data_IF_730555561138
#
_entry.id   IF_730555561138
#
_cell.length_a   1.000
_cell.length_b   1.000
_cell.length_c   1.000
_cell.angle_alpha   90.00
_cell.angle_beta   90.00
_cell.angle_gamma   90.00
#
_symmetry.space_group_name_H-M   'P 1'
#
loop_
_entity.id
_entity.type
_entity.pdbx_description
1 polymer ?
#
# COMPACT_ATOMS: atom_id res chain seq x y z
N UNK A 1 -9.72 -13.89 -10.87
CA UNK A 1 -8.63 -12.92 -11.18
C UNK A 1 -8.35 -13.01 -13.07
N UNK A 2 -8.43 -11.62 -13.27
CA UNK A 2 -8.22 -11.64 -14.99
C UNK A 2 -6.79 -11.84 -14.98
N UNK A 3 -6.26 -11.09 -16.17
CA UNK A 3 -4.71 -11.55 -16.25
C UNK A 3 -4.14 -9.88 -15.95
N UNK A 4 -5.16 -8.63 -16.06
CA UNK A 4 -5.11 -7.56 -15.67
C UNK A 4 -5.01 -7.19 -13.86
N UNK A 5 -5.95 -8.13 -13.36
CA UNK A 5 -5.66 -7.76 -11.88
C UNK A 5 -4.91 -9.35 -11.29
N UNK A 6 -4.04 -10.18 -12.19
CA UNK A 6 -2.61 -10.02 -11.67
C UNK A 6 -1.60 -9.63 -11.94
N UNK A 7 -1.70 -8.43 -13.11
CA UNK A 7 -0.66 -7.73 -13.51
C UNK A 7 -0.55 -6.74 -11.90
N UNK A 8 -1.69 -6.47 -11.67
CA UNK A 8 -2.09 -5.66 -10.18
C UNK A 8 -1.59 -5.87 -8.94
N UNK A 9 -1.69 -7.70 -9.26
CA UNK A 9 -1.62 -8.53 -8.39
C UNK A 9 -0.05 -8.21 -7.65
N UNK A 10 0.79 -8.07 -8.89
CA UNK A 10 2.19 -8.30 -8.93
C UNK A 10 3.04 -6.67 -8.90
N UNK A 11 2.10 -5.67 -9.25
CA UNK A 11 2.61 -4.37 -8.39
C UNK A 11 1.75 -3.95 -6.98
N UNK A 12 0.78 -4.62 -6.75
CA UNK A 12 0.61 -4.67 -5.44
C UNK A 12 2.10 -5.46 -4.28
N UNK A 13 2.63 -6.55 -4.66
CA UNK A 13 4.03 -7.00 -4.50
C UNK A 13 5.47 -6.62 -4.33
N UNK A 14 4.83 -5.60 -5.66
CA UNK A 14 6.37 -4.97 -5.79
C UNK A 14 6.89 -3.73 -4.53
N UNK A 15 5.51 -2.93 -3.77
CA UNK A 15 5.66 -2.14 -2.62
C UNK A 15 6.54 -2.90 -1.71
N UNK A 16 6.44 -3.95 -1.77
CA UNK A 16 7.02 -4.99 -0.56
C UNK A 16 8.62 -4.55 -0.51
N UNK A 17 8.75 -4.56 -2.33
CA UNK A 17 10.65 -4.55 -2.38
C UNK A 17 10.57 -3.19 -2.87
N UNK A 18 10.04 -2.31 -2.68
CA UNK A 18 9.91 -0.77 -2.66
C UNK A 18 11.88 0.01 -2.58
N UNK A 19 12.36 -0.68 -1.40
CA UNK A 19 13.20 -0.38 -1.36
C UNK A 19 14.81 -1.15 -2.04
N UNK A 20 14.33 -2.27 -2.66
CA UNK A 20 14.97 -2.38 -3.74
C UNK A 20 15.37 -1.91 -5.22
N UNK A 21 14.55 -1.09 -5.70
CA UNK A 21 14.32 0.07 -6.34
C UNK A 21 13.98 1.23 -6.55
N UNK A 22 14.88 2.16 -7.39
CA UNK A 22 14.28 3.20 -7.44
C UNK A 22 13.02 3.62 -7.32
N UNK A 23 12.41 3.07 -8.29
CA UNK A 23 11.22 3.26 -9.17
C UNK A 23 10.55 1.98 -9.54
N UNK A 24 9.19 1.78 -9.28
CA UNK A 24 8.74 0.24 -10.39
C UNK A 24 7.19 1.14 -11.10
N UNK A 25 7.23 0.55 -11.81
CA UNK A 25 5.76 0.90 -12.52
C UNK A 25 5.27 -0.53 -13.17
N UNK A 26 3.85 -0.66 -13.46
CA UNK A 26 3.08 -1.09 -14.44
C UNK A 26 2.89 -0.92 -15.58
N UNK A 27 3.39 -1.59 -16.67
CA UNK A 27 2.91 -0.94 -18.17
C UNK A 27 1.96 -1.64 -19.20
N UNK A 28 1.13 -2.76 -18.10
CA UNK A 28 0.80 -3.00 -18.94
C UNK A 28 -0.40 -2.68 -20.39
N UNK A 29 -0.26 -3.26 -21.31
CA UNK A 29 -1.38 -2.87 -22.47
C UNK A 29 -0.52 -3.00 -23.98
N UNK A 30 -1.67 -2.69 -24.98
CA UNK A 30 -0.88 -2.63 -26.48
C UNK A 30 0.33 -1.54 -26.57
N UNK A 31 1.93 -2.46 -26.72
CA UNK A 31 2.83 -0.91 -26.83
C UNK A 31 3.84 -1.24 -25.63
N UNK A 32 3.54 -2.27 -24.71
CA UNK A 32 4.54 -2.57 -23.46
C UNK A 32 6.07 -2.99 -24.04
N UNK A 33 5.73 -3.43 -25.41
CA UNK A 33 7.06 -4.10 -25.59
C UNK A 33 7.96 -5.72 -25.07
N UNK A 34 7.11 -6.53 -24.39
CA UNK A 34 7.22 -7.29 -23.65
C UNK A 34 7.40 -6.90 -22.10
N UNK A 35 7.25 -5.36 -21.43
CA UNK A 35 7.25 -5.02 -20.24
C UNK A 35 5.70 -4.94 -19.32
N UNK A 36 5.69 -5.73 -18.52
CA UNK A 36 4.40 -5.46 -17.62
C UNK A 36 4.26 -5.30 -16.50
N UNK A 37 5.21 -5.39 -15.43
CA UNK A 37 5.81 -4.88 -13.97
C UNK A 37 7.31 -4.79 -14.47
N UNK A 38 7.87 -3.49 -13.93
CA UNK A 38 9.28 -3.34 -14.04
C UNK A 38 9.55 -2.35 -12.81
N UNK A 39 10.88 -2.92 -12.23
CA UNK A 39 11.53 -2.24 -10.81
C UNK A 39 12.95 -1.95 -11.73
N UNK A 40 12.56 -0.59 -11.55
CA UNK A 40 14.21 0.62 -11.89
C UNK A 40 14.93 0.14 -11.11
N UNK A 41 16.40 -0.27 -10.70
CA UNK A 41 17.49 -0.59 -10.20
C UNK A 41 17.76 1.30 -10.11
N UNK A 42 18.32 1.77 -11.11
CA UNK A 42 18.79 3.28 -11.26
C UNK A 42 17.74 4.25 -11.78
N UNK A 43 17.58 5.09 -12.22
CA UNK A 43 16.86 6.55 -12.77
C UNK A 43 16.56 6.25 -14.30
N UNK A 44 15.65 6.38 -14.52
CA UNK A 44 15.41 5.46 -16.12
C UNK A 44 15.53 6.90 -16.86
N UNK A 45 15.34 8.15 -16.25
CA UNK A 45 14.81 9.75 -17.50
C UNK A 45 16.60 9.82 -17.22
N UNK A 46 17.23 9.56 -16.38
CA UNK A 46 18.76 10.49 -16.18
C UNK A 46 19.66 9.62 -16.91
N UNK A 47 19.60 8.02 -16.93
CA UNK A 47 20.72 7.05 -17.00
C UNK A 47 20.31 6.55 -18.71
N UNK A 48 20.98 6.71 -19.68
CA UNK A 48 20.64 5.18 -21.19
C UNK A 48 20.80 4.46 -21.13
N UNK A 49 21.57 3.80 -19.72
CA UNK A 49 21.76 2.48 -19.27
C UNK A 49 21.22 1.87 -17.91
N UNK A 50 20.46 2.21 -17.76
CA UNK A 50 20.07 2.20 -16.50
C UNK A 50 19.75 0.74 -16.39
N UNK A 51 19.66 0.32 -14.76
CA UNK A 51 19.91 -1.20 -14.69
C UNK A 51 18.15 -1.50 -14.13
N UNK A 52 17.45 -2.52 -14.70
CA UNK A 52 16.18 -2.43 -14.63
C UNK A 52 15.92 -4.36 -14.14
N UNK A 53 14.73 -4.40 -13.73
CA UNK A 53 14.34 -5.85 -13.47
C UNK A 53 12.92 -6.21 -14.48
N UNK A 54 12.35 -7.29 -15.07
CA UNK A 54 11.36 -7.11 -15.74
C UNK A 54 10.56 -8.51 -14.92
N UNK A 55 9.28 -8.27 -14.50
CA UNK A 55 8.55 -9.13 -14.36
C UNK A 55 7.29 -9.47 -15.08
N UNK A 56 7.56 -10.19 -16.27
CA UNK A 56 6.39 -10.91 -17.28
C UNK A 56 5.37 -11.46 -16.50
N UNK A 57 4.19 -11.17 -16.44
CA UNK A 57 3.17 -11.54 -15.74
C UNK A 57 2.56 -12.36 -17.00
N UNK A 58 2.11 -13.56 -16.89
CA UNK A 58 1.42 -14.32 -17.67
C UNK A 58 0.28 -15.04 -17.16
N UNK A 59 -1.02 -15.09 -17.35
CA UNK A 59 -2.38 -15.60 -16.40
C UNK A 59 -3.23 -16.65 -16.79
N UNK A 60 -2.25 -18.10 -17.16
CA UNK A 60 -3.19 -19.02 -18.18
C UNK A 60 -3.94 -19.77 -17.02
N UNK A 61 -4.43 -21.04 -17.48
CA UNK A 61 -4.95 -22.21 -16.81
C UNK A 61 -4.35 -22.87 -16.23
N UNK A 62 -3.07 -23.61 -17.43
CA UNK A 62 -1.94 -24.39 -16.77
C UNK A 62 -0.30 -23.66 -16.58
N UNK A 63 0.17 -24.17 -15.60
CA UNK A 63 1.56 -23.75 -16.01
C UNK A 63 2.43 -23.68 -17.16
N UNK A 64 3.03 -22.75 -16.97
CA UNK A 64 3.31 -22.56 -18.52
C UNK A 64 4.61 -23.13 -19.40
N UNK A 65 4.51 -23.54 -20.37
CA UNK A 65 5.39 -24.04 -21.16
C UNK A 65 6.10 -23.10 -22.18
N UNK A 66 7.07 -24.07 -22.54
CA UNK A 66 7.92 -23.30 -23.69
C UNK A 66 7.48 -22.34 -24.92
N UNK A 67 6.33 -22.53 -25.66
CA UNK A 67 6.17 -22.30 -26.49
C UNK A 67 5.12 -20.67 -26.19
N UNK A 68 4.79 -20.69 -24.81
CA UNK A 68 4.48 -19.32 -24.17
C UNK A 68 5.16 -18.34 -24.17
N UNK A 69 6.87 -18.71 -23.75
CA UNK A 69 7.63 -17.39 -23.54
C UNK A 69 8.68 -17.15 -24.69
N UNK A 70 8.28 -17.79 -25.83
CA UNK A 70 9.56 -17.58 -27.04
C UNK A 70 9.41 -16.24 -27.40
N UNK A 71 7.89 -16.08 -28.01
CA UNK A 71 7.41 -14.76 -28.31
C UNK A 71 8.29 -13.59 -27.04
N UNK A 72 7.79 -13.65 -25.69
CA UNK A 72 8.69 -12.84 -24.53
C UNK A 72 9.82 -12.70 -25.02
N UNK A 73 10.71 -13.51 -24.59
CA UNK A 73 12.31 -13.33 -24.98
C UNK A 73 12.48 -12.86 -26.20
N UNK A 74 11.97 -13.17 -27.56
CA UNK A 74 12.47 -12.47 -28.49
C UNK A 74 12.32 -10.91 -28.55
N UNK A 75 10.78 -10.56 -27.84
CA UNK A 75 10.43 -9.02 -27.85
C UNK A 75 11.76 -8.24 -26.81
N UNK A 76 11.79 -8.85 -25.89
CA UNK A 76 13.24 -8.08 -25.03
C UNK A 76 14.17 -8.27 -25.54
N UNK A 77 15.04 -9.09 -26.53
CA UNK A 77 16.27 -9.43 -27.22
C UNK A 77 16.06 -8.35 -28.18
N UNK A 78 14.85 -7.91 -28.93
CA UNK A 78 14.50 -7.54 -30.28
C UNK A 78 14.66 -6.10 -30.13
N UNK A 79 13.49 -5.17 -28.87
CA UNK A 79 13.31 -4.01 -28.25
C UNK A 79 15.09 -3.55 -28.02
N UNK A 80 15.29 -4.36 -27.29
CA UNK A 80 17.04 -3.85 -26.16
C UNK A 80 17.69 -3.67 -27.58
N UNK A 81 18.28 -4.65 -28.70
CA UNK A 81 18.54 -4.53 -30.06
C UNK A 81 18.31 -3.34 -30.46
N UNK A 82 17.28 -2.55 -30.71
CA UNK A 82 16.44 -0.97 -31.15
C UNK A 82 17.06 0.04 -29.97
N UNK A 83 17.40 -0.66 -28.68
CA UNK A 83 17.39 0.87 -28.08
C UNK A 83 16.82 1.44 -27.51
N UNK A 84 15.73 1.14 -27.65
CA UNK A 84 14.40 1.11 -26.57
C UNK A 84 14.55 1.36 -25.60
N UNK A 85 15.22 0.47 -25.02
CA UNK A 85 15.54 0.33 -23.40
C UNK A 85 16.79 -0.35 -23.17
N UNK A 86 17.98 -0.51 -22.40
CA UNK A 86 18.93 -1.58 -22.11
C UNK A 86 18.54 -2.86 -21.55
N UNK A 87 19.22 -4.31 -21.97
CA UNK A 87 18.81 -5.31 -21.78
C UNK A 87 18.86 -5.70 -19.99
N UNK A 88 17.51 -5.97 -19.50
CA UNK A 88 16.96 -6.35 -18.20
C UNK A 88 18.26 -7.05 -17.46
N UNK A 89 18.46 -6.26 -16.28
CA UNK A 89 19.46 -7.20 -14.69
C UNK A 89 18.59 -8.54 -14.72
N UNK A 90 17.47 -8.60 -14.20
CA UNK A 90 16.80 -9.83 -14.37
C UNK A 90 15.27 -9.77 -15.05
N UNK A 91 14.65 -10.95 -15.85
CA UNK A 91 13.42 -11.07 -16.20
C UNK A 91 13.07 -12.53 -15.58
N UNK A 92 12.09 -12.48 -15.08
CA UNK A 92 11.23 -13.24 -14.33
C UNK A 92 9.58 -13.32 -14.94
N UNK A 93 9.41 -15.00 -15.55
CA UNK A 93 8.28 -15.18 -15.57
C UNK A 93 7.22 -15.80 -14.56
N UNK A 94 6.48 -14.43 -14.21
CA UNK A 94 5.30 -14.55 -13.28
C UNK A 94 3.90 -14.80 -13.63
N UNK A 95 3.62 -16.46 -13.35
CA UNK A 95 2.55 -16.71 -13.85
C UNK A 95 1.68 -17.89 -12.36
N UNK A 96 0.65 -17.41 -12.06
CA UNK A 96 -0.29 -18.24 -10.86
C UNK A 96 0.02 -19.87 -10.56
N UNK A 97 0.03 -20.27 -11.53
CA UNK A 97 0.57 -21.64 -12.15
C UNK A 97 1.61 -22.15 -12.29
N UNK A 98 2.84 -21.07 -11.64
CA UNK A 98 4.01 -21.40 -11.93
C UNK A 98 4.30 -21.81 -13.62
N UNK A 99 5.59 -22.33 -14.08
CA UNK A 99 5.70 -22.98 -15.40
C UNK A 99 6.05 -24.41 -15.06
N UNK A 100 5.75 -24.84 -15.83
CA UNK A 100 6.23 -26.50 -15.96
C UNK A 100 7.52 -27.15 -16.21
N UNK A 101 7.77 -28.31 -15.51
CA UNK A 101 9.36 -29.07 -15.47
C UNK A 101 10.18 -29.00 -16.55
N UNK A 102 9.22 -28.50 -18.11
CA UNK A 102 10.33 -29.00 -19.29
C UNK A 102 10.87 -27.56 -19.10
N UNK A 103 9.79 -26.03 -19.19
CA UNK A 103 10.22 -24.82 -19.24
C UNK A 103 11.18 -24.69 -18.01
N UNK A 104 10.47 -25.24 -16.98
CA UNK A 104 11.62 -24.80 -15.61
C UNK A 104 13.07 -25.28 -16.00
N UNK A 105 13.39 -26.66 -16.31
CA UNK A 105 14.59 -27.21 -16.90
C UNK A 105 15.51 -26.48 -18.13
N UNK A 106 14.76 -25.61 -19.16
CA UNK A 106 15.38 -24.70 -19.61
C UNK A 106 15.87 -23.23 -19.04
N UNK A 107 15.30 -22.91 -18.23
CA UNK A 107 15.64 -21.47 -17.74
C UNK A 107 16.59 -21.85 -16.78
N UNK A 108 17.08 -23.26 -16.05
CA UNK A 108 18.38 -23.52 -15.56
C UNK A 108 19.47 -23.42 -16.17
N UNK A 109 19.26 -23.51 -17.68
CA UNK A 109 20.39 -23.86 -18.96
C UNK A 109 20.67 -23.10 -19.75
N UNK A 110 20.60 -21.98 -19.80
CA UNK A 110 20.98 -20.60 -20.32
C UNK A 110 21.75 -20.80 -22.08
N UNK A 111 22.65 -21.49 -21.88
CA UNK A 111 22.73 -21.87 -23.25
C UNK A 111 21.58 -22.83 -24.25
N UNK A 112 21.24 -23.89 -23.40
CA UNK A 112 20.00 -24.41 -24.67
C UNK A 112 18.80 -24.02 -24.75
N UNK A 113 18.45 -22.85 -23.60
CA UNK A 113 17.45 -21.60 -23.83
C UNK A 113 17.98 -21.00 -25.16
N UNK A 114 18.97 -20.71 -25.52
CA UNK A 114 19.32 -19.53 -25.93
C UNK A 114 19.03 -20.34 -27.61
N UNK A 115 19.74 -21.50 -27.53
CA UNK A 115 19.93 -22.57 -28.56
C UNK A 115 18.45 -22.52 -28.94
N UNK A 116 17.35 -23.18 -28.41
CA UNK A 116 16.13 -22.71 -28.69
C UNK A 116 15.27 -22.09 -28.75
N UNK A 117 15.73 -21.10 -28.48
CA UNK A 117 15.08 -19.52 -28.92
C UNK A 117 15.51 -19.68 -30.73
N UNK A 118 16.57 -19.73 -30.94
CA UNK A 118 17.04 -20.01 -32.34
C UNK A 118 16.36 -20.43 -33.07
N UNK A 119 16.27 -21.93 -32.58
CA UNK A 119 15.29 -23.16 -33.85
C UNK A 119 14.29 -22.67 -33.49
N UNK A 120 13.35 -21.88 -32.77
CA UNK A 120 12.45 -21.75 -32.67
C UNK A 120 11.66 -20.31 -33.00
N UNK A 121 12.65 -18.99 -33.40
CA UNK A 121 12.52 -17.68 -33.95
C UNK A 121 11.16 -17.39 -35.41
N UNK A 122 11.39 -18.92 -36.03
CA UNK A 122 10.78 -18.34 -37.30
C UNK A 122 9.33 -18.94 -36.68
N UNK A 123 8.53 -19.97 -35.99
CA UNK A 123 7.78 -20.26 -35.88
C UNK A 123 6.56 -19.41 -35.10
N UNK A 124 7.39 -19.04 -34.13
CA UNK A 124 6.88 -17.91 -32.68
C UNK A 124 7.54 -16.50 -32.28
N UNK A 125 8.84 -16.22 -32.85
CA UNK A 125 9.32 -14.53 -33.07
C UNK A 125 8.87 -13.97 -34.37
N UNK A 126 9.15 -14.61 -34.82
CA UNK A 126 9.36 -13.62 -36.58
C UNK A 126 8.01 -12.79 -36.62
N UNK A 127 6.51 -13.41 -36.44
CA UNK A 127 5.21 -12.67 -36.57
C UNK A 127 5.17 -12.38 -35.54
N UNK A 128 5.40 -12.69 -34.21
CA UNK A 128 5.03 -12.46 -32.73
C UNK A 128 5.55 -11.40 -31.93
N UNK A 129 6.83 -10.92 -32.27
CA UNK A 129 7.45 -9.83 -31.39
C UNK A 129 6.50 -8.52 -31.95
N UNK A 130 6.00 -8.58 -32.95
CA UNK A 130 5.09 -7.08 -33.25
C UNK A 130 4.13 -7.32 -34.53
N UNK A 131 3.32 -6.76 -34.49
CA UNK A 131 2.28 -6.71 -35.55
C UNK A 131 2.33 -5.83 -36.59
N UNK A 132 3.44 -5.07 -36.83
CA UNK A 132 3.23 -4.16 -38.04
C UNK A 132 4.49 -4.62 -39.41
N UNK A 133 5.22 -5.61 -38.77
CA UNK A 133 5.92 -6.09 -39.82
C UNK A 133 7.06 -7.76 -38.93
N UNK A 134 7.11 -8.29 -40.11
CA UNK A 134 8.04 -9.59 -39.75
C UNK A 134 9.49 -9.49 -39.22
N UNK A 135 9.71 -9.76 -37.93
CA UNK A 135 11.15 -10.19 -37.43
C UNK A 135 12.26 -11.08 -38.00
N UNK A 136 12.85 -11.09 -38.87
CA UNK A 136 13.61 -12.07 -39.49
C UNK A 136 15.07 -12.01 -38.49
N UNK A 137 15.29 -13.35 -38.19
CA UNK A 137 16.48 -14.09 -37.03
C UNK A 137 17.75 -13.22 -38.38
N UNK A 138 18.00 -12.19 -38.56
CA UNK A 138 19.22 -11.18 -39.38
C UNK A 138 20.54 -11.75 -39.10
N UNK A 139 21.80 -12.00 -39.34
CA UNK A 139 23.22 -11.81 -38.71
C UNK A 139 22.78 -10.86 -37.71
N UNK A 140 22.65 -9.48 -38.12
CA UNK A 140 23.08 -8.52 -36.36
C UNK A 140 22.38 -8.36 -35.41
N UNK A 141 20.96 -8.84 -35.62
CA UNK A 141 19.98 -9.50 -34.45
C UNK A 141 21.01 -10.71 -33.49
N UNK A 142 20.96 -11.61 -34.84
CA UNK A 142 21.65 -13.06 -34.06
C UNK A 142 22.95 -12.82 -33.35
N UNK A 143 23.73 -11.70 -34.12
CA UNK A 143 24.83 -10.99 -33.04
C UNK A 143 25.11 -10.23 -32.36
N UNK A 144 23.92 -9.88 -32.23
CA UNK A 144 23.32 -9.37 -30.71
C UNK A 144 23.08 -10.14 -29.88
N UNK A 145 22.22 -10.80 -29.95
CA UNK A 145 21.78 -12.07 -29.14
C UNK A 145 22.65 -12.89 -28.56
N UNK A 146 23.53 -13.39 -29.48
CA UNK A 146 25.13 -14.35 -28.71
C UNK A 146 25.69 -13.56 -27.77
N UNK A 147 25.59 -12.40 -27.99
CA UNK A 147 26.59 -11.43 -26.57
C UNK A 147 25.85 -11.14 -25.23
N UNK A 148 23.87 -11.57 -25.41
CA UNK A 148 23.46 -11.01 -23.95
C UNK A 148 23.61 -12.55 -23.08
N UNK A 149 23.72 -12.24 -21.84
CA UNK A 149 23.62 -12.96 -20.89
C UNK A 149 22.49 -13.82 -21.03
N UNK A 150 21.59 -15.06 -21.23
CA UNK A 150 20.50 -15.70 -20.93
C UNK A 150 20.05 -16.47 -19.47
N UNK A 151 21.25 -16.66 -18.34
CA UNK A 151 21.29 -16.88 -16.97
C UNK A 151 19.87 -15.20 -16.19
N UNK A 152 19.94 -14.25 -16.36
CA UNK A 152 19.25 -13.39 -16.51
C UNK A 152 17.41 -14.18 -16.45
N UNK A 153 17.25 -15.17 -16.89
CA UNK A 153 15.88 -15.34 -17.65
C UNK A 153 15.32 -16.56 -16.55
N UNK A 154 14.67 -16.33 -15.57
CA UNK A 154 13.63 -17.50 -13.92
C UNK A 154 12.53 -16.99 -14.12
N UNK A 155 12.39 -17.40 -13.16
CA UNK A 155 10.55 -17.56 -12.76
C UNK A 155 10.95 -17.03 -11.17
N UNK A 156 9.77 -16.73 -10.33
CA UNK A 156 9.68 -16.34 -9.05
C UNK A 156 8.46 -17.14 -8.79
N UNK A 157 8.23 -18.42 -7.66
CA UNK A 157 7.71 -19.31 -7.50
C UNK A 157 6.16 -18.15 -6.88
N UNK A 158 4.74 -18.48 -7.09
CA UNK A 158 3.74 -18.04 -6.70
C UNK A 158 3.90 -17.98 -5.32
N UNK A 159 4.00 -18.92 -4.36
CA UNK A 159 4.09 -18.86 -2.86
C UNK A 159 5.00 -17.92 -2.30
N UNK A 160 6.28 -17.45 -3.05
CA UNK A 160 7.30 -17.04 -2.39
C UNK A 160 6.78 -15.59 -2.27
N UNK A 161 6.11 -15.28 -3.67
CA UNK A 161 5.23 -13.77 -3.72
C UNK A 161 4.48 -13.22 -2.56
N UNK A 162 3.12 -14.67 -2.69
CA UNK A 162 1.88 -14.57 -1.79
C UNK A 162 2.78 -14.51 -0.35
N UNK A 163 3.88 -14.83 0.41
CA UNK A 163 4.43 -14.84 1.57
C UNK A 163 5.11 -13.54 1.67
N UNK A 164 5.64 -12.77 0.54
CA UNK A 164 5.91 -11.38 0.79
C UNK A 164 5.04 -10.71 0.48
N UNK A 165 3.90 -10.62 -0.33
CA UNK A 165 2.82 -9.89 -0.03
C UNK A 165 2.21 -9.48 0.64
N UNK A 166 1.96 -10.65 1.97
CA UNK A 166 1.29 -10.78 3.21
C UNK A 166 2.40 -9.96 3.88
N UNK A 167 3.04 -9.30 3.83
CA UNK A 167 3.70 -8.01 4.71
C UNK A 167 3.19 -6.72 4.19
N UNK A 168 2.71 -6.42 2.91
CA UNK A 168 1.87 -5.61 2.48
C UNK A 168 0.34 -4.93 3.04
N UNK A 169 0.26 -4.06 3.13
CA UNK A 169 -1.06 -3.49 3.08
C UNK A 169 -2.58 -4.02 2.77
N UNK A 170 -1.66 -4.58 1.72
CA UNK A 170 -3.47 -5.23 0.47
C UNK A 170 -3.51 -6.29 1.08
N UNK A 171 -2.67 -7.04 1.65
CA UNK A 171 -3.36 -8.56 1.41
C UNK A 171 -4.50 -8.44 2.56
N UNK A 172 -4.69 -8.14 3.74
CA UNK A 172 -5.73 -8.55 4.50
C UNK A 172 -6.87 -8.14 3.34
N UNK A 173 -6.97 -6.71 2.49
CA UNK A 173 -8.37 -6.72 1.96
C UNK A 173 -8.44 -7.71 0.47
N UNK A 174 -7.18 -7.68 -0.24
CA UNK A 174 -6.98 -8.85 -1.10
C UNK A 174 -7.61 -10.25 -1.19
N UNK A 175 -6.83 -11.01 0.19
CA UNK A 175 -7.40 -12.19 0.54
C UNK A 175 -8.66 -12.60 1.58
N UNK A 176 -8.81 -11.77 1.90
CA UNK A 176 -10.14 -11.54 3.07
C UNK A 176 -9.73 -12.25 4.33
N UNK A 177 -8.37 -12.37 4.36
CA UNK A 177 -7.89 -12.78 5.51
C UNK A 177 -8.21 -11.95 7.07
N UNK A 178 -8.10 -12.38 7.77
CA UNK A 178 -8.00 -12.05 9.36
C UNK A 178 -6.99 -10.39 9.45
N UNK A 179 -7.44 -9.29 10.04
CA UNK A 179 -6.23 -8.79 10.43
C UNK A 179 -5.22 -9.37 11.79
N UNK A 180 -3.80 -8.62 11.08
CA UNK A 180 -2.94 -9.60 12.34
C UNK A 180 -3.14 -8.26 14.10
N UNK A 181 -2.70 -9.34 14.63
CA UNK A 181 -2.89 -8.73 16.03
C UNK A 181 -2.48 -7.25 16.33
N UNK A 182 -3.68 -6.43 16.12
CA UNK A 182 -3.20 -4.88 16.76
C UNK A 182 -2.20 -4.61 18.00
N UNK A 183 -1.33 -3.82 17.47
CA UNK A 183 0.06 -3.32 18.54
C UNK A 183 -0.83 -2.96 20.19
N UNK A 184 -0.27 -3.42 21.05
CA UNK A 184 -0.68 -2.49 22.86
C UNK A 184 -0.91 -1.03 22.24
N UNK A 185 -1.83 0.16 22.80
CA UNK A 185 -1.35 1.07 22.95
C UNK A 185 -0.50 1.34 23.95
N UNK A 186 0.28 2.26 23.92
CA UNK A 186 1.54 2.88 24.83
C UNK A 186 1.00 3.06 25.86
N UNK A 187 2.03 3.39 27.18
CA UNK A 187 1.82 3.90 28.05
C UNK A 187 1.75 5.40 27.46
N UNK A 188 0.50 6.46 28.25
CA UNK A 188 1.06 7.66 27.87
C UNK A 188 1.66 8.52 28.73
N UNK A 189 2.61 9.90 28.25
CA UNK A 189 3.47 10.36 28.36
C UNK A 189 3.02 11.41 29.23
N UNK A 190 4.12 11.37 30.42
CA UNK A 190 3.43 12.79 31.68
C UNK A 190 3.30 13.68 31.02
N UNK A 191 4.02 14.53 30.07
CA UNK A 191 3.81 15.64 29.11
C UNK A 191 3.24 15.43 27.89
N UNK A 192 2.27 16.63 27.77
CA UNK A 192 1.41 16.81 26.74
C UNK A 192 2.48 17.04 25.39
N UNK A 193 2.29 16.07 24.27
CA UNK A 193 3.17 16.35 23.01
C UNK A 193 2.71 17.45 22.24
N UNK A 194 3.36 17.46 20.92
CA UNK A 194 3.08 18.53 19.92
C UNK A 194 1.93 17.86 18.82
N UNK A 195 1.42 17.03 19.23
CA UNK A 195 0.82 16.39 17.95
C UNK A 195 -0.91 16.13 19.11
N UNK A 196 -1.17 16.62 20.38
CA UNK A 196 -2.11 16.65 20.95
C UNK A 196 -2.55 18.14 21.37
N UNK A 197 -1.21 19.20 20.98
CA UNK A 197 -2.05 20.34 21.72
C UNK A 197 -3.05 21.01 21.62
N UNK A 198 -3.19 21.13 20.10
CA UNK A 198 -4.96 21.52 19.57
C UNK A 198 -6.18 21.07 20.18
N UNK A 199 -6.51 19.97 20.55
CA UNK A 199 -7.64 19.40 20.81
C UNK A 199 -7.41 19.92 22.49
N UNK A 200 -5.83 19.32 23.02
CA UNK A 200 -6.58 19.86 24.97
C UNK A 200 -6.20 20.76 25.09
N UNK A 201 -5.60 22.23 24.18
CA UNK A 201 -6.28 23.16 24.48
C UNK A 201 -7.79 23.90 24.28
N UNK A 202 -8.31 23.51 23.48
CA UNK A 202 -9.84 22.98 22.81
C UNK A 202 -10.39 23.00 24.78
N UNK A 203 -9.80 21.58 24.46
CA UNK A 203 -10.45 20.82 26.41
C UNK A 203 -10.09 22.30 27.36
N UNK A 204 -9.18 22.45 27.56
CA UNK A 204 -8.19 23.31 28.68
C UNK A 204 -9.64 24.69 28.79
N UNK A 205 -10.17 25.58 27.21
CA UNK A 205 -11.44 25.99 27.29
C UNK A 205 -12.29 25.44 27.38
N UNK A 206 -13.39 24.26 27.44
CA UNK A 206 -14.11 23.63 27.40
C UNK A 206 -14.11 23.61 29.14
N UNK A 207 -13.11 23.64 29.60
CA UNK A 207 -13.36 23.36 31.06
C UNK A 207 -13.27 25.05 31.59
N UNK A 208 -12.77 25.96 31.31
CA UNK A 208 -12.79 27.23 31.83
C UNK A 208 -14.03 27.65 31.82
N UNK A 209 -14.95 27.65 30.52
CA UNK A 209 -16.26 27.53 30.25
C UNK A 209 -17.39 27.46 31.28
N UNK A 210 -17.03 25.69 31.94
CA UNK A 210 -17.58 25.46 32.86
C UNK A 210 -17.23 25.67 34.75
N UNK A 211 -16.04 26.00 34.37
CA UNK A 211 -15.71 26.72 35.69
C UNK A 211 -15.52 28.16 35.70
N UNK A 212 -16.21 29.52 34.97
CA UNK A 212 -15.72 30.92 35.40
C UNK A 212 -14.57 31.60 34.84
N UNK A 213 -13.41 30.83 33.83
CA UNK A 213 -12.48 31.53 33.90
C UNK A 213 -11.26 31.64 34.93
N UNK A 214 -11.05 30.48 35.31
CA UNK A 214 -9.82 30.37 36.32
C UNK A 214 -8.72 29.33 35.87
N UNK A 215 -9.60 28.76 34.24
CA UNK A 215 -8.45 27.70 33.92
C UNK A 215 -7.44 27.69 32.54
N UNK A 216 -6.22 28.17 32.18
CA UNK A 216 -5.48 28.40 31.20
C UNK A 216 -4.59 27.30 30.77
N UNK A 217 -4.32 26.52 31.35
CA UNK A 217 -3.29 25.48 31.34
C UNK A 217 -3.11 24.58 32.05
N UNK A 218 -2.52 23.37 31.74
CA UNK A 218 -2.51 21.91 32.32
C UNK A 218 -1.99 22.05 33.81
N UNK A 219 -1.40 23.17 34.00
CA UNK A 219 -0.92 22.82 35.56
C UNK A 219 -2.14 23.68 36.25
N UNK A 220 -2.75 24.16 35.75
CA UNK A 220 -4.15 25.18 36.96
C UNK A 220 -4.87 23.68 37.58
N UNK A 221 -5.15 22.67 36.63
CA UNK A 221 -6.03 21.18 36.44
C UNK A 221 -5.67 20.60 37.95
N UNK A 222 -4.65 21.10 38.62
CA UNK A 222 -3.99 20.08 40.19
C UNK A 222 -5.05 21.13 40.75
N UNK A 223 -5.83 21.91 40.61
CA UNK A 223 -6.70 23.05 41.67
C UNK A 223 -7.64 21.82 41.47
N UNK A 224 -8.67 21.21 40.14
CA UNK A 224 -9.46 20.61 39.82
C UNK A 224 -9.30 19.05 39.38
N UNK A 225 -9.69 17.87 40.36
CA UNK A 225 -9.37 16.91 40.09
C UNK A 225 -10.50 16.64 38.86
N UNK A 226 -11.59 16.82 38.90
CA UNK A 226 -12.25 16.24 38.20
C UNK A 226 -11.67 16.87 36.41
N UNK A 227 -11.37 17.80 36.34
CA UNK A 227 -11.25 18.17 35.18
C UNK A 227 -9.27 17.47 35.00
N UNK A 228 -8.97 17.36 35.98
CA UNK A 228 -7.32 16.63 35.56
C UNK A 228 -7.89 14.90 35.11
N UNK A 229 -8.64 14.39 35.98
CA UNK A 229 -8.99 13.31 35.51
C UNK A 229 -9.62 13.18 34.30
N UNK A 230 -10.50 13.93 33.61
CA UNK A 230 -10.81 13.81 32.23
C UNK A 230 -9.68 14.06 31.00
N UNK A 231 -8.60 14.94 31.86
CA UNK A 231 -8.17 15.07 30.62
C UNK A 231 -6.90 13.68 30.31
N UNK A 232 -6.62 13.15 31.62
CA UNK A 232 -6.07 11.93 31.67
C UNK A 232 -6.73 10.63 30.46
N UNK A 233 -7.74 10.66 30.83
CA UNK A 233 -8.78 9.91 30.40
C UNK A 233 -8.66 9.93 28.68
N UNK A 234 -9.08 11.41 28.26
CA UNK A 234 -9.06 12.11 27.17
C UNK A 234 -7.76 11.61 26.29
N UNK A 235 -6.56 11.98 26.95
CA UNK A 235 -5.57 11.56 26.24
C UNK A 235 -5.10 10.34 26.15
N UNK A 236 -5.43 9.38 26.99
CA UNK A 236 -5.81 7.63 26.93
C UNK A 236 -6.66 7.49 25.49
N UNK A 237 -7.49 8.06 25.49
CA UNK A 237 -8.95 7.84 24.37
C UNK A 237 -7.48 8.16 23.34
N UNK A 238 -7.55 9.53 22.80
CA UNK A 238 -5.94 9.82 21.70
C UNK A 238 -5.52 9.05 21.74
N UNK A 239 -4.57 8.62 22.18
CA UNK A 239 -3.59 8.10 21.80
C UNK A 239 -3.69 6.62 21.36
N UNK A 240 -5.00 5.74 22.01
CA UNK A 240 -6.01 4.82 21.40
C UNK A 240 -5.89 4.46 20.37
N UNK A 241 -6.91 6.12 19.67
CA UNK A 241 -7.24 6.49 18.27
C UNK A 241 -6.09 6.41 17.26
N UNK A 242 -4.82 7.25 18.05
CA UNK A 242 -3.30 7.27 17.15
C UNK A 242 -2.81 6.09 17.11
N UNK A 243 -3.09 4.97 17.79
CA UNK A 243 -2.24 3.72 17.16
C UNK A 243 -2.98 2.88 16.36
N UNK A 244 -4.97 3.01 16.48
CA UNK A 244 -5.31 2.70 15.57
C UNK A 244 -5.14 3.41 14.07
N UNK A 245 -4.47 3.95 14.02
CA UNK A 245 -4.58 5.16 12.65
C UNK A 245 -2.70 4.18 11.99
N UNK A 246 -2.55 4.29 13.20
CA UNK A 246 -0.69 3.67 12.81
C UNK A 246 -0.99 2.48 12.40
N UNK A 247 -1.84 1.70 13.17
CA UNK A 247 -2.10 0.49 12.26
C UNK A 247 -2.67 0.10 11.41
N UNK A 248 -3.69 0.75 10.95
CA UNK A 248 -4.65 1.10 9.78
C UNK A 248 -3.38 1.11 8.79
N UNK A 249 -2.92 2.63 8.71
CA UNK A 249 -1.93 2.70 7.77
C UNK A 249 -0.91 1.86 7.18
N UNK A 250 -0.47 0.71 7.80
CA UNK A 250 0.64 0.05 7.96
C UNK A 250 0.22 -1.35 7.56
N UNK A 251 -1.29 -1.79 7.51
CA UNK A 251 -1.83 -2.80 7.32
C UNK A 251 -3.37 -2.97 6.15
N UNK A 252 -3.87 -1.96 6.22
CA UNK A 252 -4.71 -1.91 5.11
C UNK A 252 -4.21 -0.26 4.25
N UNK A 253 -5.49 -0.55 3.08
CA UNK A 253 -5.39 0.40 2.26
C UNK A 253 -5.18 1.71 2.67
N UNK A 254 -5.20 2.65 2.03
CA UNK A 254 -5.13 4.16 2.05
C UNK A 254 -7.31 4.40 2.32
N UNK A 255 -7.45 5.58 3.08
CA UNK A 255 -8.50 5.70 3.91
C UNK A 255 -9.27 4.79 4.39
N UNK A 256 -8.63 3.87 4.37
CA UNK A 256 -9.73 2.66 5.52
C UNK A 256 -10.13 3.14 7.08
N UNK A 257 -8.78 3.81 7.69
CA UNK A 257 -9.12 4.57 8.90
C UNK A 257 -10.14 5.69 8.73
N UNK A 258 -10.37 6.43 8.04
CA UNK A 258 -10.70 7.87 7.77
C UNK A 258 -12.60 7.34 7.57
N UNK A 259 -12.44 6.61 6.62
CA UNK A 259 -14.04 6.00 6.89
C UNK A 259 -14.73 6.06 8.23
N UNK A 260 -13.47 5.29 9.22
CA UNK A 260 -14.48 5.15 10.01
C UNK A 260 -14.52 6.69 10.89
N UNK A 261 -13.57 7.23 10.73
CA UNK A 261 -13.45 8.76 11.31
C UNK A 261 -14.78 9.67 10.92
N UNK A 262 -15.01 9.26 9.73
CA UNK A 262 -16.33 10.21 9.11
C UNK A 262 -17.40 9.37 9.37
N UNK A 263 -17.50 8.30 9.86
CA UNK A 263 -18.91 7.58 10.43
C UNK A 263 -19.07 8.35 12.26
N UNK A 264 -18.27 8.30 12.57
CA UNK A 264 -18.21 8.96 14.09
C UNK A 264 -18.45 10.59 14.31
N UNK A 265 -18.04 11.40 12.86
CA UNK A 265 -18.20 12.71 12.72
C UNK A 265 -19.69 13.09 12.23
N UNK A 266 -20.15 11.94 11.66
CA UNK A 266 -21.46 12.34 10.65
C UNK A 266 -22.66 11.79 12.20
N UNK A 267 -21.99 10.37 12.83
CA UNK A 267 -22.97 10.32 14.16
C UNK A 267 -22.87 11.01 15.19
N UNK A 268 -21.76 12.28 15.49
CA UNK A 268 -22.03 12.95 16.15
C UNK A 268 -21.97 15.10 16.29
N UNK A 269 -21.88 14.52 15.17
CA UNK A 269 -22.34 16.00 14.28
C UNK A 269 -23.23 17.07 14.57
N UNK A 270 -24.71 16.54 14.83
CA UNK A 270 -25.28 17.20 15.00
C UNK A 270 -25.51 17.80 16.78
N UNK A 271 -24.60 16.92 17.07
CA UNK A 271 -24.52 17.19 18.61
C UNK A 271 -23.34 18.62 19.14
N UNK A 272 -22.69 18.32 18.18
CA UNK A 272 -21.55 19.33 18.51
C UNK A 272 -22.23 20.37 17.90
N UNK A 273 -23.39 20.72 17.07
CA UNK A 273 -23.86 22.23 16.54
C UNK A 273 -25.01 22.17 17.08
N UNK A 274 -25.27 21.54 18.40
CA UNK A 274 -26.84 21.77 19.09
C UNK A 274 -26.54 22.75 20.21
N UNK A 275 -27.25 23.17 21.03
CA UNK A 275 -27.28 24.07 21.72
C UNK A 275 -26.97 23.59 23.56
N UNK A 276 -25.28 24.13 23.71
CA UNK A 276 -25.06 23.63 25.19
C UNK A 276 -24.55 24.17 26.25
N UNK A 277 -25.47 23.84 27.50
CA UNK A 277 -24.87 24.67 28.24
C UNK A 277 -23.34 25.58 29.04
N UNK A 278 -22.34 24.46 28.20
CA UNK A 278 -20.94 24.94 27.72
C UNK A 278 -20.47 23.97 27.58
N UNK A 279 -19.04 24.15 26.99
CA UNK A 279 -18.20 23.10 26.38
C UNK A 279 -18.04 22.03 27.29
N UNK A 280 -17.41 21.73 27.94
CA UNK A 280 -17.32 20.56 28.91
C UNK A 280 -18.88 19.91 29.02
N UNK A 281 -20.10 20.22 29.08
CA UNK A 281 -20.97 19.28 28.90
C UNK A 281 -21.17 19.27 27.33
N UNK A 282 -20.68 20.09 26.38
CA UNK A 282 -21.08 19.30 24.72
C UNK A 282 -19.96 18.45 24.74
N UNK A 283 -18.95 18.49 25.04
CA UNK A 283 -17.15 17.26 25.57
C UNK A 283 -18.05 15.98 25.76
N UNK A 284 -18.77 15.89 26.77
CA UNK A 284 -18.97 14.64 27.81
C UNK A 284 -20.10 13.99 26.66
N UNK A 285 -21.35 14.57 26.27
CA UNK A 285 -22.27 14.63 25.55
C UNK A 285 -21.61 13.56 24.06
N UNK A 286 -21.23 14.25 23.12
CA UNK A 286 -20.36 13.88 22.17
C UNK A 286 -19.55 12.63 22.64
N UNK A 287 -18.91 12.75 23.39
CA UNK A 287 -17.86 11.32 23.37
C UNK A 287 -19.30 10.25 24.36
N UNK A 288 -19.88 11.04 24.79
CA UNK A 288 -21.13 9.68 25.04
C UNK A 288 -21.47 8.54 24.26
N UNK A 289 -21.80 9.73 22.92
CA UNK A 289 -22.72 9.03 21.74
C UNK A 289 -21.58 8.25 20.72
N UNK A 290 -20.46 9.02 20.72
CA UNK A 290 -19.24 8.52 19.86
C UNK A 290 -19.15 7.30 20.24
N UNK A 291 -18.95 7.19 21.37
CA UNK A 291 -18.71 5.63 22.41
C UNK A 291 -20.06 4.38 22.31
N UNK A 292 -21.24 4.94 21.82
CA UNK A 292 -22.28 4.14 21.64
C UNK A 292 -22.88 3.77 20.38
N UNK A 293 -22.48 4.87 19.38
CA UNK A 293 -22.55 4.31 17.64
C UNK A 293 -22.62 2.78 17.18
N UNK A 294 -23.68 2.52 16.78
CA UNK A 294 -23.41 1.05 16.28
C UNK A 294 -22.86 1.25 14.74
N UNK A 295 -21.77 1.11 14.72
CA UNK A 295 -20.56 1.30 13.36
C UNK A 295 -21.18 0.39 12.43
N UNK A 296 -21.07 0.37 11.35
CA UNK A 296 -21.28 -0.65 10.45
C UNK A 296 -20.01 -1.70 10.32
N UNK A 297 -20.70 -2.80 9.91
CA UNK A 297 -18.98 -3.92 10.10
C UNK A 297 -17.97 -3.16 8.60
N UNK A 298 -16.99 -3.17 8.85
CA UNK A 298 -15.48 -2.47 8.42
C UNK A 298 -14.44 -3.51 8.61
N UNK A 299 -13.13 -3.52 8.06
CA UNK A 299 -12.00 -4.10 7.85
C UNK A 299 -11.63 -3.71 9.81
N UNK A 300 -11.60 -2.73 9.87
CA UNK A 300 -10.92 -2.57 11.55
C UNK A 300 -11.81 -2.99 12.34
N UNK A 301 -13.19 -3.29 12.40
CA UNK A 301 -14.17 -3.56 13.14
C UNK A 301 -13.74 -4.53 14.03
N UNK A 302 -12.83 -5.73 14.21
CA UNK A 302 -12.09 -6.61 15.01
C UNK A 302 -11.64 -6.02 16.30
N UNK A 303 -10.94 -4.71 15.75
CA UNK A 303 -10.05 -4.04 16.43
C UNK A 303 -10.60 -2.88 17.33
N UNK A 304 -11.26 -2.24 16.47
CA UNK A 304 -12.29 -1.17 17.30
C UNK A 304 -11.99 -1.31 18.80
N UNK A 305 -11.91 -0.33 19.64
CA UNK A 305 -11.99 -0.13 21.28
C UNK A 305 -13.31 1.08 21.44
N UNK A 306 -13.51 1.11 22.29
CA UNK A 306 -14.43 2.16 22.99
C UNK A 306 -13.73 3.65 23.32
N UNK A 307 -12.37 3.07 23.78
CA UNK A 307 -11.25 4.15 23.57
C UNK A 307 -11.16 4.98 22.84
N UNK A 308 -10.83 3.84 21.28
CA UNK A 308 -10.61 4.58 19.90
C UNK A 308 -11.87 5.91 19.44
N UNK A 309 -13.27 4.97 19.85
CA UNK A 309 -14.07 6.15 19.80
C UNK A 309 -14.26 7.61 20.16
N UNK A 310 -13.73 7.69 21.39
CA UNK A 310 -13.65 8.94 21.82
C UNK A 310 -12.49 9.43 21.84
N UNK A 311 -11.36 8.71 21.45
CA UNK A 311 -9.94 9.19 20.21
C UNK A 311 -10.52 9.81 19.22
N UNK A 312 -10.98 9.58 18.67
CA UNK A 312 -11.47 10.24 17.27
C UNK A 312 -12.23 11.11 17.40
N UNK A 313 -12.89 11.78 18.32
CA UNK A 313 -13.61 12.60 18.54
C UNK A 313 -12.99 13.67 18.92
N UNK A 314 -11.33 13.54 19.73
CA UNK A 314 -10.44 14.03 20.12
C UNK A 314 -9.11 14.50 18.98
N UNK A 315 -9.05 13.69 17.49
CA UNK A 315 -8.85 13.64 16.59
C UNK A 315 -9.05 14.68 15.92
N UNK A 316 -10.58 14.42 15.36
CA UNK A 316 -11.37 15.36 15.12
C UNK A 316 -11.25 16.96 15.57
N UNK A 317 -11.28 17.22 16.96
CA UNK A 317 -11.06 18.34 17.55
C UNK A 317 -9.75 18.85 17.06
N UNK A 318 -8.60 18.18 17.15
CA UNK A 318 -7.23 17.95 16.95
C UNK A 318 -7.03 18.99 15.33
N UNK A 319 -7.50 18.05 14.32
CA UNK A 319 -7.82 18.48 13.16
C UNK A 319 -8.97 19.70 12.60
N UNK A 320 -9.04 20.32 13.68
CA UNK A 320 -10.07 21.68 13.27
C UNK A 320 -11.63 21.49 12.60
N UNK A 321 -11.16 19.89 12.80
CA UNK A 321 -13.17 19.51 12.67
C UNK A 321 -14.56 19.82 13.34
N UNK A 322 -14.32 19.77 14.54
CA UNK A 322 -15.17 20.15 15.57
C UNK A 322 -14.46 20.97 16.46
N UNK A 323 -15.04 21.65 17.50
CA UNK A 323 -14.88 22.83 18.27
C UNK A 323 -16.08 22.29 19.84
N UNK A 324 -15.51 22.62 20.89
CA UNK A 324 -16.01 22.36 22.28
C UNK A 324 -16.62 23.66 22.52
N UNK A 325 -16.37 24.50 21.99
CA UNK A 325 -16.51 26.28 22.38
C UNK A 325 -17.22 26.99 20.97
N UNK A 326 -17.97 27.81 20.88
CA UNK A 326 -18.51 28.81 19.85
C UNK A 326 -17.44 29.16 19.33
N UNK A 327 -16.56 30.53 19.71
CA UNK A 327 -15.26 31.04 19.78
C UNK A 327 -14.00 30.73 18.66
N UNK A 328 -14.51 29.56 17.77
CA UNK A 328 -13.54 28.90 17.46
C UNK A 328 -13.34 28.74 15.56
N UNK A 329 -14.80 29.37 14.82
CA UNK A 329 -14.18 28.92 13.55
C UNK A 329 -13.77 30.16 12.63
#
# INVERSE_FOLDING_TARGET
MSPDDWEHFIEEWMTYRSQEYFDYERLGGAGDQGRDVVGYVDDPVRLNNYLWDNFQCKHYAQPLTPSQIWVEIGKICYFSFKNDYPFPRKYYFIAPKGVGTKLSTYLKKPDELKLALYQHWDKYCKNGITETKAIVLDISLKAYIDKLDFSIFDKIATIKIILEHSKTQFHVTRFGTQLPKRPETPKISAKVGDNELTYVKKLLQAYDDHNNGEIDTVKDLINYPKYNNHLKRSREDFLHAETLRTFSRDTLPKDEFEKIQRQILNGVIDIVEDDHSNGFNKVKEVLREAKRLQLPTNLLSSCLTVNDRGGICHQLANNNEISWCEDEI
#
